data_IF_664898829339
#
_entry.id   IF_664898829339
#
_cell.length_a   1.000
_cell.length_b   1.000
_cell.length_c   1.000
_cell.angle_alpha   90.00
_cell.angle_beta   90.00
_cell.angle_gamma   90.00
#
_symmetry.space_group_name_H-M   'P 1'
#
loop_
_entity.id
_entity.type
_entity.pdbx_description
1 polymer ?
#
# COMPACT_ATOMS: atom_id res chain seq x y z
N UNK A 1 1.13 4.58 -4.20
CA UNK A 1 0.38 3.98 -5.50
C UNK A 1 0.31 2.81 -5.13
N UNK A 2 -0.91 1.94 -5.29
CA UNK A 2 -0.78 0.50 -5.48
C UNK A 2 -1.18 0.00 -6.34
N UNK A 3 -0.74 -0.88 -7.72
CA UNK A 3 -1.36 -1.46 -8.95
C UNK A 3 -0.63 -2.38 -9.31
N UNK A 4 -1.28 -3.28 -10.34
CA UNK A 4 -1.18 -4.50 -10.61
C UNK A 4 -1.83 -4.43 -12.34
N UNK A 5 -1.96 -3.01 -12.76
CA UNK A 5 -2.84 -2.70 -13.86
C UNK A 5 -2.05 -1.84 -14.63
N UNK A 6 -1.25 -2.01 -15.60
CA UNK A 6 -0.30 -1.06 -16.66
C UNK A 6 -1.11 0.35 -16.83
N UNK A 7 -2.38 0.00 -17.43
CA UNK A 7 -3.26 1.34 -17.50
C UNK A 7 -2.80 2.57 -16.54
N UNK A 8 -3.59 2.00 -15.30
CA UNK A 8 -3.77 2.14 -14.02
C UNK A 8 -2.55 3.26 -13.46
N UNK A 9 -1.15 2.08 -13.74
CA UNK A 9 0.02 2.35 -13.52
C UNK A 9 0.41 3.17 -13.97
N UNK A 10 0.42 3.64 -15.19
CA UNK A 10 0.45 4.56 -15.79
C UNK A 10 -0.25 5.87 -15.81
N UNK A 11 -1.02 6.06 -15.72
CA UNK A 11 -2.10 7.29 -15.20
C UNK A 11 -1.25 7.94 -14.06
N UNK A 12 -1.14 6.65 -12.97
CA UNK A 12 -1.17 7.13 -11.08
C UNK A 12 0.35 7.80 -11.51
N UNK A 13 1.60 7.19 -11.70
CA UNK A 13 2.67 7.67 -12.50
C UNK A 13 2.71 9.12 -12.81
N UNK A 14 1.78 9.43 -13.54
CA UNK A 14 1.75 11.21 -13.60
C UNK A 14 1.51 11.67 -12.79
N UNK A 15 0.46 11.28 -11.69
CA UNK A 15 -0.06 11.85 -10.47
C UNK A 15 1.00 11.98 -9.38
N UNK A 16 1.91 11.30 -9.64
CA UNK A 16 2.81 11.29 -8.88
C UNK A 16 3.90 11.88 -8.94
N UNK A 17 4.60 12.25 -10.23
CA UNK A 17 5.28 13.37 -10.98
C UNK A 17 4.46 14.59 -10.34
N UNK A 18 3.47 15.19 -10.83
CA UNK A 18 3.20 16.35 -9.85
C UNK A 18 2.58 16.72 -8.48
N UNK A 19 3.00 15.54 -7.38
CA UNK A 19 2.55 15.65 -6.30
C UNK A 19 4.02 15.96 -5.93
N UNK A 20 5.36 14.74 -6.42
CA UNK A 20 6.66 15.27 -6.09
C UNK A 20 7.11 15.85 -6.53
N UNK A 21 6.92 16.62 -7.98
CA UNK A 21 7.05 18.10 -7.64
C UNK A 21 6.92 19.54 -6.50
N UNK A 22 5.64 19.07 -5.86
CA UNK A 22 5.06 19.25 -4.70
C UNK A 22 6.03 19.36 -3.18
N UNK A 23 7.05 18.36 -3.58
CA UNK A 23 7.38 17.67 -2.02
C UNK A 23 6.93 16.78 -1.34
N UNK A 24 5.44 16.09 -1.67
CA UNK A 24 5.48 14.55 -1.31
C UNK A 24 6.37 13.88 -1.06
N UNK A 25 6.23 12.90 0.07
CA UNK A 25 7.07 11.86 0.03
C UNK A 25 5.86 10.59 -0.53
N UNK A 26 6.22 10.20 -1.55
CA UNK A 26 5.58 8.95 -2.22
C UNK A 26 6.42 7.29 -2.22
N UNK A 27 5.67 7.01 -1.52
CA UNK A 27 5.20 5.22 -1.38
C UNK A 27 4.88 4.36 -2.75
N UNK A 28 5.31 3.81 -3.35
CA UNK A 28 5.19 2.67 -4.48
C UNK A 28 5.35 1.52 -4.68
N UNK A 29 3.99 0.62 -4.30
CA UNK A 29 3.72 -0.56 -4.64
C UNK A 29 3.40 -1.32 -6.15
N UNK A 30 4.42 -2.20 -6.48
CA UNK A 30 3.74 -2.39 -8.06
C UNK A 30 3.88 -3.68 -8.00
N UNK A 31 3.09 -4.56 -8.96
CA UNK A 31 3.67 -5.80 -9.68
C UNK A 31 5.09 -5.95 -10.49
N UNK A 32 5.72 -7.04 -10.12
CA UNK A 32 6.74 -7.52 -11.18
C UNK A 32 6.80 -6.69 -12.24
N UNK A 33 5.69 -7.72 -13.43
CA UNK A 33 5.52 -7.10 -14.65
C UNK A 33 5.40 -5.82 -14.56
N UNK A 34 5.07 -4.99 -13.82
CA UNK A 34 4.70 -3.36 -14.25
C UNK A 34 5.69 -2.50 -13.34
N UNK A 35 6.62 -2.99 -12.81
CA UNK A 35 7.85 -2.47 -11.76
C UNK A 35 8.73 -1.26 -13.08
N UNK A 36 9.41 -0.32 -12.15
CA UNK A 36 9.88 0.53 -13.44
C UNK A 36 11.09 1.04 -12.22
N UNK A 37 12.60 1.35 -12.83
CA UNK A 37 13.01 1.68 -12.10
C UNK A 37 12.76 2.99 -10.95
N UNK A 38 13.04 2.59 -9.95
CA UNK A 38 12.38 3.87 -8.65
C UNK A 38 11.79 3.48 -7.98
N UNK A 39 10.49 2.52 -8.17
CA UNK A 39 9.47 1.92 -7.43
C UNK A 39 10.08 1.38 -5.84
N UNK A 40 9.80 1.56 -4.60
CA UNK A 40 9.84 1.43 -3.58
C UNK A 40 9.56 0.11 -2.96
N UNK A 41 8.48 -0.83 -3.56
CA UNK A 41 7.97 -1.92 -3.20
C UNK A 41 7.49 -2.65 -4.29
N UNK A 42 8.34 -3.99 -4.93
CA UNK A 42 7.70 -4.91 -6.15
C UNK A 42 7.44 -5.97 -5.47
N UNK A 43 6.27 -6.58 -5.41
CA UNK A 43 5.56 -7.78 -5.05
C UNK A 43 5.51 -9.01 -5.81
N UNK A 44 5.50 -10.17 -6.07
CA UNK A 44 5.80 -11.36 -6.84
C UNK A 44 4.22 -11.20 -7.58
N UNK A 45 4.52 -11.35 -8.96
CA UNK A 45 3.22 -11.42 -9.58
C UNK A 45 2.41 -13.32 -9.31
N UNK A 46 1.20 -13.22 -9.19
CA UNK A 46 -0.15 -14.02 -8.83
C UNK A 46 -0.91 -14.22 -9.59
N UNK A 47 -1.80 -15.21 -9.62
CA UNK A 47 -2.36 -15.53 -10.41
C UNK A 47 -3.55 -14.27 -10.47
N UNK A 48 -4.64 -13.65 -11.02
CA UNK A 48 -5.55 -12.43 -11.43
C UNK A 48 -6.05 -12.45 -10.14
N UNK A 49 -6.41 -13.62 -9.78
CA UNK A 49 -7.80 -13.24 -8.78
C UNK A 49 -7.51 -13.38 -7.59
N UNK A 50 -5.73 -13.40 -7.05
CA UNK A 50 -5.05 -13.19 -6.21
C UNK A 50 -4.30 -11.66 -5.75
N UNK A 51 -4.23 -11.03 -7.07
CA UNK A 51 -3.27 -9.82 -6.56
C UNK A 51 -3.95 -8.93 -5.52
N UNK A 52 -5.43 -8.81 -5.72
CA UNK A 52 -5.63 -7.99 -4.51
C UNK A 52 -5.36 -8.72 -3.09
N UNK A 53 -4.98 -9.93 -2.95
CA UNK A 53 -4.48 -10.21 -1.72
C UNK A 53 -2.88 -9.71 -1.27
N UNK A 54 -2.01 -10.10 -2.65
CA UNK A 54 -0.47 -9.88 -2.31
C UNK A 54 0.18 -8.43 -2.67
N UNK A 55 -1.03 -7.47 -2.80
CA UNK A 55 -0.95 -6.20 -3.39
C UNK A 55 -1.54 -5.77 -2.14
N UNK A 56 -2.21 -6.01 -0.82
CA UNK A 56 -2.57 -5.21 0.27
C UNK A 56 -1.51 -5.64 1.41
N UNK A 57 -0.32 -6.99 1.57
CA UNK A 57 0.36 -7.49 2.74
C UNK A 57 1.54 -6.26 2.86
N UNK A 58 2.35 -5.58 2.10
CA UNK A 58 2.98 -4.21 2.13
C UNK A 58 2.06 -3.19 3.37
N UNK A 59 0.84 -3.35 2.48
CA UNK A 59 0.34 -2.04 3.74
C UNK A 59 -0.30 -2.18 4.86
N UNK A 60 -0.24 -3.63 4.98
CA UNK A 60 -0.56 -4.40 6.17
C UNK A 60 0.38 -3.93 7.24
N UNK A 61 1.95 -4.73 6.44
CA UNK A 61 3.33 -4.63 7.36
C UNK A 61 3.31 -3.10 7.53
N UNK A 62 3.06 -1.62 6.66
CA UNK A 62 3.46 -0.59 7.15
C UNK A 62 2.74 0.08 7.91
N UNK A 63 1.44 -0.31 8.29
CA UNK A 63 0.00 -0.24 9.35
C UNK A 63 0.82 -0.67 10.84
N UNK A 64 1.42 -2.05 10.46
CA UNK A 64 1.89 -2.59 12.21
C UNK A 64 3.22 -1.84 12.41
N UNK A 65 4.61 -1.66 11.38
CA UNK A 65 5.44 -1.50 12.16
C UNK A 65 5.20 0.54 12.54
N UNK A 66 4.74 1.23 11.43
CA UNK A 66 4.38 2.41 12.14
C UNK A 66 3.62 3.49 13.20
N UNK A 67 2.19 1.62 13.91
CA UNK A 67 1.65 1.75 14.80
C UNK A 67 3.27 1.10 16.04
N UNK A 68 4.01 0.78 15.74
CA UNK A 68 4.31 -0.38 16.81
C UNK A 68 5.74 0.88 16.73
N UNK A 69 6.35 1.36 15.93
CA UNK A 69 7.13 2.61 16.30
C UNK A 69 6.68 4.33 16.55
N UNK A 70 5.28 4.43 16.81
CA UNK A 70 4.71 5.42 17.37
C UNK A 70 4.46 4.63 18.72
N UNK A 71 4.58 3.46 19.37
CA UNK A 71 4.28 2.91 21.03
C UNK A 71 2.85 3.01 21.06
N UNK A 72 2.22 2.45 19.86
CA UNK A 72 0.51 2.26 20.05
C UNK A 72 0.25 0.91 20.53
N UNK A 73 -0.81 0.39 20.99
CA UNK A 73 -1.41 -0.92 20.86
C UNK A 73 -1.90 -1.09 19.41
N UNK A 74 -1.10 -2.19 19.04
CA UNK A 74 -1.53 -2.77 17.58
C UNK A 74 -2.48 -3.41 17.53
N UNK A 75 -2.77 -3.97 18.86
CA UNK A 75 -4.01 -5.25 19.05
C UNK A 75 -5.38 -5.04 19.18
N UNK A 76 -4.84 -3.56 20.18
CA UNK A 76 -6.21 -2.95 20.79
C UNK A 76 -5.86 -1.56 20.20
N UNK A 77 -6.59 -0.89 19.35
CA UNK A 77 -6.07 0.11 18.83
C UNK A 77 -7.58 0.87 19.73
N UNK A 78 -7.34 2.48 20.04
CA UNK A 78 -8.14 2.89 20.95
C UNK A 78 -9.51 3.41 20.37
N UNK A 79 -10.27 3.05 21.00
CA UNK A 79 -11.96 3.29 20.89
C UNK A 79 -12.33 2.32 19.69
N UNK A 80 -11.87 1.26 19.29
CA UNK A 80 -11.96 0.00 18.74
C UNK A 80 -11.99 -1.70 19.20
N UNK A 81 -13.31 -2.50 19.04
CA UNK A 81 -13.35 -3.95 18.99
C UNK A 81 -13.20 -4.37 18.05
N UNK A 82 -13.06 -5.63 18.27
CA UNK A 82 -12.67 -6.58 17.32
C UNK A 82 -14.20 -6.78 16.41
N UNK A 83 -15.35 -6.90 17.32
CA UNK A 83 -17.01 -6.96 16.81
C UNK A 83 -17.49 -5.85 17.37
N UNK A 84 -18.34 -4.98 16.75
CA UNK A 84 -19.20 -4.39 17.43
C UNK A 84 -20.63 -5.46 17.36
N UNK A 85 -20.93 -5.26 18.49
CA UNK A 85 -21.87 -6.20 18.77
C UNK A 85 -23.84 -5.42 19.35
N UNK A 86 -23.18 -4.32 19.78
CA UNK A 86 -24.73 -3.83 19.89
C UNK A 86 -25.09 -2.39 18.61
N UNK A 87 -26.18 -2.06 18.85
CA UNK A 87 -26.62 -1.34 17.52
C UNK A 87 -26.75 -0.03 18.40
#
# INVERSE_FOLDING_TARGET
>A
MISSSEAIASHTRGNIQEVSARGANVLTVVEEELAKPGDDIVVNQVHPYLTSISMVIPTQLIAYFASLQRGLDVDKPRNLAKAVTVE
#
